data_IF_776571465838
#
_entry.id   IF_776571465838
#
_cell.length_a   1.000
_cell.length_b   1.000
_cell.length_c   1.000
_cell.angle_alpha   90.00
_cell.angle_beta   90.00
_cell.angle_gamma   90.00
#
_symmetry.space_group_name_H-M   'P 1'
#
loop_
_entity.id
_entity.type
_entity.pdbx_description
1 polymer ?
#
# COMPACT_ATOMS: atom_id res chain seq x y z
N UNK A 1 8.31 -32.68 83.79
CA UNK A 1 7.86 -30.70 84.08
C UNK A 1 8.90 -30.15 83.67
N UNK A 2 8.94 -28.98 82.68
CA UNK A 2 7.89 -28.56 82.20
C UNK A 2 8.16 -27.54 80.92
N UNK A 3 7.60 -26.85 79.81
CA UNK A 3 6.09 -27.61 79.13
C UNK A 3 6.51 -26.89 77.50
N UNK A 4 5.35 -27.21 76.72
CA UNK A 4 5.61 -26.81 75.45
C UNK A 4 4.43 -25.64 75.24
N UNK A 5 3.58 -24.75 74.32
CA UNK A 5 4.13 -25.01 73.14
C UNK A 5 4.33 -23.88 71.75
N UNK A 6 4.30 -23.93 70.91
CA UNK A 6 3.65 -22.74 69.32
C UNK A 6 4.43 -21.72 69.47
N UNK A 7 4.58 -20.74 68.29
CA UNK A 7 3.87 -20.77 66.97
C UNK A 7 5.14 -19.98 65.94
N UNK A 8 4.36 -20.06 64.67
CA UNK A 8 4.51 -19.22 63.20
C UNK A 8 6.13 -19.37 62.97
N UNK A 9 6.20 -19.59 61.60
CA UNK A 9 5.46 -19.65 60.46
C UNK A 9 5.81 -18.72 59.36
N UNK A 10 7.13 -19.34 58.62
CA UNK A 10 7.82 -18.58 57.22
C UNK A 10 6.97 -18.15 56.39
N UNK A 11 6.47 -17.48 56.06
CA UNK A 11 5.87 -17.15 54.74
C UNK A 11 6.94 -17.58 53.48
N UNK A 12 5.95 -18.06 52.21
CA UNK A 12 6.84 -18.05 51.17
C UNK A 12 6.34 -16.14 50.68
N UNK A 13 8.08 -16.00 49.82
CA UNK A 13 8.07 -15.06 49.11
C UNK A 13 7.57 -15.15 47.90
N UNK A 14 6.53 -15.22 48.09
CA UNK A 14 5.63 -14.94 46.34
C UNK A 14 6.55 -14.11 45.43
N UNK A 15 6.77 -14.97 44.35
CA UNK A 15 7.23 -14.00 43.41
C UNK A 15 6.46 -13.18 42.79
N UNK A 16 6.23 -11.70 42.80
CA UNK A 16 5.73 -11.11 41.64
C UNK A 16 5.88 -11.10 40.50
N UNK A 17 5.59 -11.60 39.17
CA UNK A 17 5.86 -11.33 38.13
C UNK A 17 6.52 -9.52 37.86
N UNK A 18 7.85 -9.65 37.28
CA UNK A 18 8.13 -8.93 37.40
C UNK A 18 7.07 -7.65 36.44
N UNK A 19 7.24 -6.72 36.40
CA UNK A 19 6.21 -6.01 35.71
C UNK A 19 6.76 -5.37 34.85
N UNK A 20 6.80 -5.89 33.53
CA UNK A 20 6.91 -5.59 32.32
C UNK A 20 6.64 -4.07 32.21
N UNK A 21 7.00 -2.98 32.66
CA UNK A 21 6.61 -1.44 32.03
C UNK A 21 6.47 -1.99 30.24
N UNK A 22 4.91 -1.11 30.42
CA UNK A 22 4.80 -0.68 29.00
C UNK A 22 5.71 0.39 28.41
N UNK A 23 6.06 -0.40 27.05
CA UNK A 23 7.06 0.32 26.16
C UNK A 23 6.43 0.23 25.42
N UNK A 24 5.94 2.06 24.73
CA UNK A 24 5.11 2.43 23.65
C UNK A 24 5.14 1.36 22.25
N UNK A 25 4.25 0.97 21.59
CA UNK A 25 4.21 -0.37 20.92
C UNK A 25 5.67 0.53 19.41
N UNK A 26 6.24 -0.49 18.97
CA UNK A 26 7.41 -0.10 17.94
C UNK A 26 6.58 0.81 16.45
N UNK A 27 7.16 1.79 16.30
CA UNK A 27 6.45 2.86 15.39
C UNK A 27 7.69 2.70 14.34
N UNK A 28 7.15 2.85 12.87
CA UNK A 28 8.36 3.28 12.20
C UNK A 28 8.72 4.70 11.73
N UNK A 29 10.35 5.20 11.87
CA UNK A 29 10.67 6.46 11.62
C UNK A 29 10.29 7.38 10.53
N UNK A 30 10.43 8.76 10.49
CA UNK A 30 10.21 9.05 9.26
C UNK A 30 11.21 8.92 8.24
N UNK A 31 11.98 8.41 8.33
CA UNK A 31 13.29 8.40 7.27
C UNK A 31 12.71 6.60 6.68
N UNK A 32 12.09 5.73 7.42
CA UNK A 32 11.44 4.79 6.53
C UNK A 32 10.54 5.03 6.01
N UNK A 33 9.42 5.83 6.22
CA UNK A 33 8.04 6.59 5.42
C UNK A 33 8.48 7.45 4.80
N UNK A 34 9.32 8.03 4.54
CA UNK A 34 9.93 9.00 3.31
C UNK A 34 10.61 7.49 1.94
N UNK A 35 11.17 6.37 2.08
CA UNK A 35 11.68 6.20 1.47
C UNK A 35 10.97 5.06 1.17
N UNK A 36 9.58 4.80 1.50
CA UNK A 36 8.61 4.02 0.92
C UNK A 36 7.45 4.86 0.19
N UNK A 37 7.60 6.25 0.53
CA UNK A 37 6.45 7.38 0.02
C UNK A 37 7.60 7.43 -1.25
N UNK A 38 8.84 7.24 -1.18
CA UNK A 38 9.05 7.70 -2.63
C UNK A 38 9.54 6.84 -3.64
N UNK A 39 8.98 5.48 -3.22
CA UNK A 39 8.66 4.75 -4.59
C UNK A 39 8.04 5.03 -5.87
N UNK A 40 8.29 5.26 -6.99
CA UNK A 40 7.53 4.70 -8.35
C UNK A 40 7.28 3.54 -8.85
N UNK A 41 5.75 3.35 -9.53
CA UNK A 41 5.61 2.47 -10.30
C UNK A 41 5.83 1.94 -11.03
N UNK A 42 6.59 3.28 -11.88
CA UNK A 42 7.58 3.01 -13.16
C UNK A 42 8.74 2.10 -12.72
N UNK A 43 9.48 2.79 -11.97
CA UNK A 43 10.69 1.54 -10.96
C UNK A 43 10.20 0.24 -10.59
N UNK A 44 9.10 0.15 -9.98
CA UNK A 44 8.77 -0.93 -9.34
C UNK A 44 8.54 -2.18 -10.74
N UNK A 45 8.16 -1.82 -11.86
CA UNK A 45 7.92 -2.62 -12.51
C UNK A 45 9.21 -2.96 -13.57
N UNK A 46 10.04 -2.01 -13.48
CA UNK A 46 11.49 -2.82 -13.90
C UNK A 46 11.97 -3.57 -12.96
N UNK A 47 11.79 -4.18 -11.89
CA UNK A 47 12.10 -4.71 -10.64
C UNK A 47 10.93 -6.42 -11.04
N UNK A 48 10.53 -6.33 -12.04
CA UNK A 48 9.39 -7.26 -12.23
C UNK A 48 10.23 -8.87 -12.88
N UNK A 49 10.90 -9.55 -12.47
CA UNK A 49 11.52 -10.57 -13.23
C UNK A 49 11.80 -11.69 -12.08
N UNK A 50 12.48 -12.93 -12.25
CA UNK A 50 12.51 -13.72 -11.20
C UNK A 50 14.27 -14.28 -11.48
N UNK A 51 14.53 -14.99 -10.46
CA UNK A 51 15.70 -15.99 -9.85
C UNK A 51 15.48 -17.19 -9.39
N UNK A 52 16.89 -17.79 -9.51
CA UNK A 52 16.47 -19.21 -8.77
C UNK A 52 18.34 -19.30 -8.29
N UNK A 53 18.39 -19.09 -6.99
CA UNK A 53 19.36 -19.55 -6.67
C UNK A 53 19.49 -20.86 -5.77
N UNK A 54 20.46 -21.69 -6.29
CA UNK A 54 21.25 -23.02 -5.64
C UNK A 54 21.17 -22.73 -3.76
N UNK A 55 20.65 -23.54 -2.99
CA UNK A 55 21.00 -23.87 -1.70
C UNK A 55 22.84 -24.25 -1.49
N UNK A 56 23.15 -24.25 -1.10
CA UNK A 56 24.65 -24.63 -0.54
C UNK A 56 25.32 -24.74 0.36
N UNK A 57 25.55 -26.10 1.00
CA UNK A 57 26.03 -25.80 2.48
C UNK A 57 27.16 -25.50 2.68
N UNK A 58 28.00 -25.39 4.02
CA UNK A 58 29.35 -25.00 4.35
C UNK A 58 30.30 -25.60 3.33
N UNK A 59 30.05 -26.89 3.09
CA UNK A 59 31.07 -27.78 2.24
C UNK A 59 31.04 -27.65 0.83
N UNK A 60 29.93 -27.04 0.44
CA UNK A 60 29.72 -25.93 -1.21
C UNK A 60 28.92 -27.55 -2.10
N UNK A 61 28.23 -28.36 -0.95
CA UNK A 61 27.25 -29.45 -1.86
C UNK A 61 26.04 -28.45 -2.15
N UNK A 62 25.03 -28.88 -2.91
CA UNK A 62 24.20 -28.32 -3.52
C UNK A 62 22.72 -29.20 -2.54
N UNK A 63 22.05 -28.62 -1.84
CA UNK A 63 20.97 -28.78 -1.23
C UNK A 63 19.67 -28.70 -0.93
N UNK A 64 19.66 -28.11 -2.43
CA UNK A 64 18.36 -27.36 -2.79
C UNK A 64 18.22 -26.11 -3.69
N UNK A 65 17.07 -25.49 -3.56
CA UNK A 65 17.02 -24.70 -4.89
C UNK A 65 15.59 -23.45 -4.24
N UNK A 66 15.95 -22.27 -3.87
CA UNK A 66 15.17 -21.33 -3.74
C UNK A 66 15.06 -20.38 -4.89
N UNK A 67 13.53 -19.98 -5.27
CA UNK A 67 13.20 -19.31 -6.53
C UNK A 67 12.31 -18.23 -5.95
N UNK A 68 13.02 -16.91 -6.74
CA UNK A 68 12.24 -15.72 -6.18
C UNK A 68 11.25 -15.16 -7.52
N UNK A 69 10.31 -14.72 -7.50
CA UNK A 69 8.98 -13.83 -8.91
C UNK A 69 8.64 -13.20 -8.32
N UNK A 70 9.09 -11.78 -9.06
CA UNK A 70 8.09 -10.38 -8.95
C UNK A 70 7.59 -10.73 -10.36
N UNK A 71 6.10 -10.41 -10.43
CA UNK A 71 5.54 -10.10 -11.56
C UNK A 71 4.16 -9.38 -11.29
N UNK A 72 3.33 -8.97 -12.43
CA UNK A 72 2.06 -7.81 -12.31
C UNK A 72 0.93 -9.20 -11.98
N UNK A 73 0.81 -9.34 -10.83
CA UNK A 73 -0.38 -10.02 -10.51
C UNK A 73 -2.14 -9.37 -10.80
N UNK A 74 -2.87 -9.77 -10.96
CA UNK A 74 -4.24 -9.84 -11.15
C UNK A 74 -5.11 -9.95 -9.85
N UNK A 75 -5.52 -8.54 -8.83
CA UNK A 75 -6.40 -9.16 -8.05
C UNK A 75 -7.44 -8.67 -8.11
N UNK A 76 -8.16 -9.37 -7.26
CA UNK A 76 -9.63 -9.49 -7.42
C UNK A 76 -10.32 -8.98 -5.86
N UNK A 77 -10.90 -8.00 -5.41
CA UNK A 77 -11.39 -7.47 -4.28
C UNK A 77 -12.54 -8.14 -4.10
N UNK A 78 -12.80 -7.63 -2.83
CA UNK A 78 -14.57 -8.71 -2.25
C UNK A 78 -15.87 -8.25 -3.27
N UNK A 79 -15.38 -6.72 -3.59
CA UNK A 79 -16.34 -6.27 -4.35
C UNK A 79 -16.72 -6.71 -6.29
N UNK A 80 -15.36 -7.28 -6.19
CA UNK A 80 -14.97 -7.82 -7.30
C UNK A 80 -14.54 -6.95 -8.37
N UNK A 81 -14.10 -5.75 -8.06
CA UNK A 81 -13.11 -5.08 -8.93
C UNK A 81 -12.15 -5.71 -9.16
N UNK A 82 -11.34 -5.49 -10.51
CA UNK A 82 -10.05 -6.09 -10.60
C UNK A 82 -8.89 -4.49 -10.62
N UNK A 83 -8.02 -5.14 -9.43
CA UNK A 83 -6.72 -4.22 -9.65
C UNK A 83 -5.79 -5.33 -10.04
N UNK A 84 -4.45 -4.65 -10.52
CA UNK A 84 -3.28 -4.91 -10.86
C UNK A 84 -2.09 -4.60 -10.14
N UNK A 85 -1.19 -5.20 -9.24
CA UNK A 85 -0.47 -4.94 -8.33
C UNK A 85 0.76 -5.56 -8.18
N UNK A 86 2.21 -5.42 -7.85
CA UNK A 86 3.54 -6.33 -8.01
C UNK A 86 2.45 -7.69 -6.95
N UNK A 87 3.25 -8.87 -7.30
CA UNK A 87 2.44 -10.09 -6.88
C UNK A 87 4.16 -11.24 -6.79
N UNK A 88 4.44 -11.25 -5.17
CA UNK A 88 5.80 -11.58 -5.17
C UNK A 88 5.57 -13.57 -4.91
N UNK A 89 5.71 -14.50 -5.73
CA UNK A 89 6.05 -15.76 -5.10
C UNK A 89 7.36 -15.39 -4.96
N UNK A 90 7.59 -16.70 -4.01
CA UNK A 90 9.58 -17.09 -3.27
C UNK A 90 8.89 -18.29 -2.74
N UNK A 91 9.51 -19.64 -3.24
CA UNK A 91 9.77 -20.65 -2.87
C UNK A 91 11.07 -21.21 -2.79
N UNK A 92 10.96 -22.46 -1.46
CA UNK A 92 12.67 -22.55 -0.91
C UNK A 92 11.99 -24.45 -0.99
N UNK A 93 12.82 -24.97 -1.26
CA UNK A 93 13.01 -26.47 -1.23
C UNK A 93 14.40 -27.01 -0.78
N UNK A 94 14.37 -27.81 0.11
CA UNK A 94 15.89 -28.08 0.00
C UNK A 94 15.77 -29.41 1.15
N UNK A 95 17.51 -29.70 1.85
CA UNK A 95 17.68 -30.58 2.64
C UNK A 95 18.74 -29.75 3.84
N UNK A 96 18.31 -29.65 5.16
CA UNK A 96 19.08 -29.71 6.12
C UNK A 96 19.45 -30.91 6.96
N UNK A 97 20.65 -31.20 6.98
CA UNK A 97 21.01 -32.27 8.14
C UNK A 97 20.30 -33.56 7.41
N UNK A 98 19.97 -34.06 6.36
CA UNK A 98 18.96 -34.77 5.51
C UNK A 98 17.57 -34.57 5.78
N UNK A 99 17.36 -33.79 6.75
CA UNK A 99 15.72 -33.59 6.43
C UNK A 99 15.39 -32.64 5.94
N UNK A 100 13.96 -32.99 5.27
CA UNK A 100 13.53 -31.83 4.11
C UNK A 100 12.73 -31.15 4.82
N UNK A 101 13.13 -29.74 4.39
CA UNK A 101 12.24 -28.14 4.74
C UNK A 101 12.17 -27.53 3.33
N UNK A 102 11.36 -26.36 3.30
CA UNK A 102 11.12 -25.60 2.61
C UNK A 102 10.60 -24.66 3.17
N UNK A 103 10.04 -23.65 2.33
CA UNK A 103 9.21 -22.32 2.43
C UNK A 103 8.29 -22.29 1.03
N UNK A 104 7.46 -21.68 1.40
CA UNK A 104 6.54 -20.81 0.18
C UNK A 104 5.86 -19.44 0.41
N UNK A 105 5.84 -18.11 -0.21
CA UNK A 105 5.84 -17.26 0.16
C UNK A 105 4.32 -17.08 -1.12
N UNK A 106 3.23 -16.32 -0.83
CA UNK A 106 2.55 -15.86 -2.27
C UNK A 106 2.17 -13.94 -1.44
N UNK A 107 2.18 -13.33 -2.28
CA UNK A 107 1.62 -12.09 -1.91
C UNK A 107 1.40 -11.05 -2.68
N UNK A 108 0.34 -9.89 -2.18
CA UNK A 108 -0.16 -9.55 -3.06
C UNK A 108 0.16 -8.05 -2.44
N UNK A 109 0.93 -6.81 -3.57
CA UNK A 109 1.60 -5.57 -2.44
C UNK A 109 0.97 -4.37 -3.05
N UNK A 110 1.17 -3.15 -2.30
CA UNK A 110 0.79 -2.25 -3.42
C UNK A 110 1.71 -1.83 -3.70
N UNK A 111 1.37 -0.26 -4.80
CA UNK A 111 2.47 0.77 -5.30
C UNK A 111 3.76 1.37 -4.58
N UNK A 112 3.16 1.22 -2.61
CA UNK A 112 3.58 1.76 -1.58
C UNK A 112 4.85 0.40 -1.16
N UNK A 113 4.43 -0.58 -1.13
CA UNK A 113 4.84 -1.86 -0.74
C UNK A 113 3.89 -2.23 0.41
N UNK A 114 2.76 -1.88 0.31
CA UNK A 114 1.92 -2.03 1.52
C UNK A 114 1.33 -3.76 1.36
N UNK A 115 1.33 -4.69 2.20
CA UNK A 115 0.49 -5.89 2.18
C UNK A 115 -0.98 -5.70 1.99
N UNK A 116 -1.10 -6.46 0.88
CA UNK A 116 -2.55 -6.62 0.42
C UNK A 116 -2.98 -7.56 0.76
N UNK A 117 -2.72 -8.78 0.22
CA UNK A 117 -2.33 -9.86 0.91
C UNK A 117 -1.98 -10.40 0.76
N UNK A 118 -0.90 -11.99 2.08
CA UNK A 118 0.24 -12.79 2.12
C UNK A 118 -0.42 -14.00 2.74
N UNK A 119 0.55 -15.13 1.80
CA UNK A 119 0.23 -16.14 2.52
C UNK A 119 1.55 -16.94 2.37
N UNK A 120 2.22 -17.35 3.29
CA UNK A 120 3.43 -17.71 4.27
C UNK A 120 3.73 -19.36 4.53
N UNK A 121 4.13 -20.02 4.25
CA UNK A 121 4.22 -21.61 4.76
C UNK A 121 5.55 -21.95 5.14
N UNK A 122 6.02 -22.52 6.12
CA UNK A 122 7.13 -22.99 6.13
C UNK A 122 7.31 -24.43 7.04
N UNK A 123 8.61 -25.65 6.64
CA UNK A 123 8.13 -27.00 7.63
C UNK A 123 9.49 -27.39 7.32
N UNK A 124 9.59 -28.31 8.44
CA UNK A 124 10.68 -29.10 8.93
C UNK A 124 10.12 -30.32 8.68
N UNK A 125 10.65 -31.52 7.48
CA UNK A 125 10.13 -32.50 7.76
C UNK A 125 10.60 -33.66 9.13
N UNK A 126 11.00 -33.49 10.02
CA UNK A 126 11.33 -34.47 11.09
C UNK A 126 11.19 -35.22 11.23
N UNK A 127 11.47 -36.58 11.11
CA UNK A 127 11.13 -37.74 11.21
C UNK A 127 10.03 -38.23 12.70
N UNK A 128 10.58 -37.92 13.72
CA UNK A 128 9.75 -38.01 15.02
C UNK A 128 8.97 -37.10 15.01
N UNK A 129 8.84 -35.50 14.78
CA UNK A 129 8.00 -34.66 15.25
C UNK A 129 8.19 -33.51 14.01
N UNK A 130 7.26 -33.70 12.74
CA UNK A 130 7.15 -32.55 11.46
C UNK A 130 7.09 -31.64 12.13
N UNK A 131 7.39 -30.12 11.85
CA UNK A 131 7.21 -28.66 12.02
C UNK A 131 6.22 -28.40 10.56
N UNK A 132 5.52 -27.22 10.83
CA UNK A 132 4.98 -26.87 9.75
C UNK A 132 4.73 -25.47 10.85
N UNK A 133 5.01 -24.25 9.97
CA UNK A 133 4.56 -23.09 10.10
C UNK A 133 3.34 -22.27 9.18
N UNK A 134 2.38 -21.87 9.38
CA UNK A 134 1.31 -21.16 8.18
C UNK A 134 1.22 -19.78 8.68
N UNK A 135 1.52 -18.54 7.78
CA UNK A 135 0.99 -16.87 8.46
C UNK A 135 0.57 -16.35 7.09
N UNK A 136 -0.72 -15.90 7.46
CA UNK A 136 -1.77 -15.26 6.32
C UNK A 136 -1.93 -13.95 7.34
N UNK A 137 -1.22 -13.28 6.24
CA UNK A 137 -1.57 -11.43 6.21
C UNK A 137 -2.98 -10.85 5.36
N UNK A 138 -3.81 -10.09 5.70
CA UNK A 138 -5.08 -9.68 5.18
C UNK A 138 -5.25 -8.56 5.04
N UNK A 139 -4.94 -7.43 4.32
CA UNK A 139 -5.43 -6.25 4.24
C UNK A 139 -7.28 -5.76 4.57
N UNK A 140 -7.66 -5.67 6.03
CA UNK A 140 -8.89 -5.00 5.78
C UNK A 140 -9.12 -3.98 6.45
N UNK A 141 -10.36 -3.11 5.98
CA UNK A 141 -10.33 -1.41 5.61
C UNK A 141 -9.55 -0.78 6.57
N UNK A 142 -9.70 -0.65 7.80
CA UNK A 142 -8.97 -0.39 9.18
C UNK A 142 -7.71 -0.91 9.74
N UNK A 143 -7.41 -2.13 9.33
CA UNK A 143 -6.65 -3.10 10.21
C UNK A 143 -6.41 -4.04 9.41
N UNK A 144 -5.01 -4.71 9.77
CA UNK A 144 -4.11 -5.77 9.10
C UNK A 144 -4.69 -6.92 9.81
N UNK A 145 -5.02 -8.08 9.39
CA UNK A 145 -5.60 -9.34 10.24
C UNK A 145 -3.89 -9.96 10.04
N UNK A 146 -3.47 -10.60 10.85
CA UNK A 146 -2.70 -11.72 10.93
C UNK A 146 -3.41 -13.24 12.06
N UNK A 147 -3.39 -14.23 10.90
CA UNK A 147 -3.82 -15.50 11.39
C UNK A 147 -2.28 -16.36 11.32
N UNK A 148 -1.91 -17.12 12.00
CA UNK A 148 -0.51 -17.46 12.58
C UNK A 148 -1.33 -19.01 12.97
N UNK A 149 -0.79 -19.75 11.85
CA UNK A 149 -0.91 -21.45 12.53
C UNK A 149 0.24 -22.38 12.97
N UNK A 150 0.69 -22.94 13.99
CA UNK A 150 1.78 -23.77 14.23
C UNK A 150 1.31 -24.91 14.34
N UNK A 151 2.17 -25.66 13.28
CA UNK A 151 1.74 -27.48 14.01
C UNK A 151 2.74 -27.98 14.56
N UNK A 152 3.48 -28.56 15.49
CA UNK A 152 4.18 -29.63 15.63
C UNK A 152 3.68 -31.16 16.15
N UNK A 153 4.20 -32.15 15.21
CA UNK A 153 3.18 -33.35 15.64
C UNK A 153 1.70 -33.11 15.47
N UNK A 154 1.03 -33.66 16.03
CA UNK A 154 -0.13 -33.50 16.31
C UNK A 154 -0.75 -32.20 16.75
N UNK A 155 -0.28 -31.72 17.45
CA UNK A 155 -0.32 -30.51 18.31
C UNK A 155 -0.61 -29.41 17.53
N UNK A 156 -1.96 -28.45 17.39
CA UNK A 156 -1.76 -27.64 16.23
C UNK A 156 -2.15 -26.34 17.29
N UNK A 157 -1.46 -25.65 17.20
CA UNK A 157 -2.13 -23.82 17.85
C UNK A 157 -1.97 -22.83 16.57
N UNK A 158 -3.22 -21.99 16.65
CA UNK A 158 -3.57 -20.87 15.56
C UNK A 158 -4.18 -20.12 16.47
N UNK A 159 -3.09 -18.96 16.33
CA UNK A 159 -3.27 -17.78 16.70
C UNK A 159 -4.01 -16.63 15.68
N UNK A 160 -5.16 -15.29 16.08
CA UNK A 160 -5.36 -14.39 15.02
C UNK A 160 -4.84 -13.07 16.16
N UNK A 161 -4.27 -12.40 15.03
CA UNK A 161 -4.03 -11.02 15.58
C UNK A 161 -4.19 -9.57 14.96
N UNK A 162 -4.96 -8.59 15.30
CA UNK A 162 -4.79 -7.71 14.45
C UNK A 162 -4.38 -5.84 14.70
N UNK A 163 -3.58 -5.68 13.45
CA UNK A 163 -2.75 -4.48 13.72
C UNK A 163 -3.82 -3.72 13.57
N UNK A 164 -4.08 -2.52 14.08
CA UNK A 164 -4.59 -1.06 13.72
C UNK A 164 -4.10 -0.49 12.35
N UNK A 165 -4.40 -0.02 11.12
CA UNK A 165 -3.98 0.76 10.09
C UNK A 165 -2.73 1.94 11.53
N UNK A 166 -2.77 2.64 12.00
CA UNK A 166 -1.98 3.72 12.66
C UNK A 166 -0.82 2.93 12.63
N UNK A 167 -1.02 1.44 13.48
CA UNK A 167 0.28 0.89 14.16
C UNK A 167 1.14 0.19 13.28
N UNK A 168 0.71 -0.11 11.75
CA UNK A 168 1.41 -0.61 10.63
C UNK A 168 2.15 0.52 9.67
N UNK A 169 2.17 1.88 9.65
CA UNK A 169 2.63 2.47 9.19
C UNK A 169 3.51 2.39 8.71
N UNK A 170 4.67 1.84 8.03
CA UNK A 170 6.07 1.72 7.41
C UNK A 170 6.58 0.24 7.58
N UNK A 171 5.37 -0.53 7.95
CA UNK A 171 5.38 -2.04 7.74
C UNK A 171 5.68 -3.16 6.27
N UNK A 172 7.06 -3.66 6.80
CA UNK A 172 7.35 -4.48 5.57
C UNK A 172 7.43 -5.79 5.78
N UNK A 173 6.54 -6.62 4.89
CA UNK A 173 5.95 -7.95 5.32
C UNK A 173 7.05 -8.65 4.83
N UNK A 174 7.52 -9.92 4.70
CA UNK A 174 8.22 -10.99 4.02
C UNK A 174 8.40 -10.39 2.51
N UNK A 175 7.18 -10.46 1.54
CA UNK A 175 7.55 -10.07 0.55
C UNK A 175 7.72 -8.91 -0.04
N UNK A 176 7.19 -7.81 0.78
CA UNK A 176 7.73 -6.79 0.50
C UNK A 176 9.18 -6.16 0.50
N UNK A 177 9.80 -7.04 1.75
CA UNK A 177 11.06 -7.19 1.94
C UNK A 177 12.18 -7.26 0.61
N UNK A 178 11.44 -7.95 -0.09
CA UNK A 178 12.57 -9.14 -1.28
C UNK A 178 12.42 -7.47 -2.57
N UNK A 179 11.36 -7.12 -2.73
CA UNK A 179 11.07 -6.19 -3.37
C UNK A 179 11.97 -4.55 -2.88
N UNK A 180 11.69 -4.77 -1.66
CA UNK A 180 12.68 -3.19 -1.21
C UNK A 180 13.68 -3.68 -1.68
N UNK A 181 14.28 -4.80 -1.26
CA UNK A 181 15.85 -4.88 -1.66
C UNK A 181 16.54 -4.96 -2.90
N UNK A 182 15.63 -5.15 -3.75
CA UNK A 182 15.69 -5.08 -5.23
C UNK A 182 15.82 -3.09 -5.69
N UNK A 183 14.85 -2.59 -4.88
CA UNK A 183 14.77 -1.12 -5.46
C UNK A 183 16.38 -0.20 -4.64
N UNK A 184 16.52 -1.13 -3.29
CA UNK A 184 17.91 -0.46 -2.53
C UNK A 184 18.80 -0.82 -3.43
N UNK A 185 19.39 -1.93 -4.18
CA UNK A 185 20.14 -2.46 -5.31
C UNK A 185 19.75 -1.58 -6.58
N UNK A 186 18.64 -1.49 -7.40
CA UNK A 186 18.89 -0.29 -8.30
C UNK A 186 19.18 0.74 -7.94
N UNK A 187 18.53 1.68 -6.75
CA UNK A 187 19.24 3.06 -6.36
C UNK A 187 20.53 3.00 -6.04
N UNK A 188 21.22 1.93 -6.08
CA UNK A 188 22.45 1.86 -5.13
C UNK A 188 22.89 2.69 -3.85
N UNK A 189 21.23 2.06 -3.05
CA UNK A 189 21.25 3.25 -1.98
C UNK A 189 20.38 2.87 -0.81
N UNK A 190 21.17 2.31 0.22
CA UNK A 190 20.24 2.25 1.52
C UNK A 190 19.67 3.31 2.56
N UNK A 191 19.05 3.35 2.41
CA UNK A 191 17.87 4.37 3.41
C UNK A 191 18.53 5.03 4.80
N UNK A 192 19.50 5.99 5.45
CA UNK A 192 20.70 5.86 6.80
C UNK A 192 19.87 6.18 7.27
N UNK A 193 19.79 5.25 8.08
CA UNK A 193 19.05 5.31 9.90
C UNK A 193 17.61 5.31 9.80
N UNK A 194 16.98 4.32 8.90
CA UNK A 194 15.69 4.15 8.46
C UNK A 194 15.42 3.27 9.49
N UNK A 195 14.27 3.08 9.89
CA UNK A 195 13.56 2.12 11.07
C UNK A 195 12.03 1.41 10.45
N UNK A 196 11.88 0.35 9.68
CA UNK A 196 10.83 -0.20 9.18
C UNK A 196 10.25 -0.94 10.43
N UNK A 197 8.78 -1.14 10.24
CA UNK A 197 8.30 -2.26 10.72
C UNK A 197 8.20 -3.61 9.96
N UNK A 198 8.28 -4.81 11.46
CA UNK A 198 8.17 -6.06 10.63
C UNK A 198 7.59 -7.03 11.22
N UNK A 199 7.37 -8.04 11.17
CA UNK A 199 6.91 -9.62 12.25
C UNK A 199 8.56 -10.28 12.20
N UNK A 200 8.54 -10.32 13.70
CA UNK A 200 9.28 -11.63 14.19
C UNK A 200 8.71 -13.17 14.10
N UNK A 201 9.62 -13.78 14.31
CA UNK A 201 9.23 -15.32 13.89
C UNK A 201 8.12 -15.75 14.84
N UNK A 202 7.38 -15.13 15.95
CA UNK A 202 6.17 -15.32 16.62
C UNK A 202 5.37 -14.56 15.76
N UNK A 203 5.90 -13.40 15.21
CA UNK A 203 4.47 -12.71 14.39
C UNK A 203 3.83 -11.55 15.10
N UNK A 204 4.86 -10.74 15.78
CA UNK A 204 5.19 -9.74 16.99
C UNK A 204 5.37 -8.48 16.59
N UNK A 205 4.86 -7.41 16.31
CA UNK A 205 5.80 -6.10 15.33
C UNK A 205 6.81 -5.98 16.06
N UNK A 206 8.02 -5.69 15.29
CA UNK A 206 9.12 -4.95 15.93
C UNK A 206 9.55 -4.45 14.75
N UNK A 207 11.34 -4.11 15.03
CA UNK A 207 11.69 -3.52 13.93
C UNK A 207 12.51 -4.25 12.77
N UNK A 208 12.97 -3.51 11.83
CA UNK A 208 13.72 -3.87 11.19
C UNK A 208 14.61 -2.61 10.55
N UNK A 209 16.02 -2.92 10.36
CA UNK A 209 16.74 -2.04 9.81
C UNK A 209 17.76 -2.61 8.80
N UNK A 210 17.99 -1.85 7.57
CA UNK A 210 19.10 -1.76 6.34
C UNK A 210 19.96 -1.01 6.56
N UNK A 211 21.37 -2.02 5.97
CA UNK A 211 22.52 -1.10 5.77
C UNK A 211 23.04 -1.89 4.64
N UNK A 212 23.88 -0.86 4.46
CA UNK A 212 24.90 -0.77 3.37
C UNK A 212 25.78 -1.55 3.57
N UNK A 213 26.92 -2.91 3.20
CA UNK A 213 28.08 -2.66 3.54
C UNK A 213 28.98 -2.59 2.43
N UNK A 214 28.81 -2.31 1.33
CA UNK A 214 29.43 -1.55 0.36
C UNK A 214 29.59 -2.75 -1.32
N UNK A 215 30.33 -2.82 -2.13
CA UNK A 215 30.22 -3.17 -2.87
C UNK A 215 31.13 -4.23 -3.25
N UNK A 216 31.53 -5.82 -3.86
CA UNK A 216 32.40 -6.71 -3.76
C UNK A 216 31.61 -7.55 -5.71
N UNK A 217 33.14 -7.68 -6.04
CA UNK A 217 33.55 -8.91 -6.94
C UNK A 217 32.98 -10.16 -6.57
N UNK A 218 31.80 -10.68 -6.43
CA UNK A 218 32.36 -12.14 -6.57
C UNK A 218 32.18 -13.13 -8.50
N UNK A 219 32.31 -14.06 -7.73
CA UNK A 219 32.88 -15.22 -8.92
C UNK A 219 30.66 -15.69 -9.35
N UNK A 220 31.09 -16.16 -10.04
CA UNK A 220 29.57 -16.54 -10.51
C UNK A 220 30.04 -17.47 -11.89
N UNK A 221 29.93 -19.04 -11.51
CA UNK A 221 30.87 -19.63 -12.74
C UNK A 221 32.21 -19.50 -13.58
N UNK A 222 31.94 -19.08 -14.58
CA UNK A 222 33.30 -18.50 -15.24
C UNK A 222 33.44 -17.03 -15.44
N UNK A 223 32.23 -16.03 -14.80
CA UNK A 223 32.18 -14.69 -15.17
C UNK A 223 32.51 -14.31 -13.26
N UNK A 224 32.75 -13.01 -13.44
CA UNK A 224 33.37 -12.43 -12.17
C UNK A 224 32.00 -10.97 -12.29
N UNK A 225 31.65 -11.12 -10.94
CA UNK A 225 30.55 -9.48 -11.18
C UNK A 225 30.08 -8.62 -9.93
N UNK A 226 30.16 -7.35 -10.20
CA UNK A 226 30.14 -6.91 -9.22
C UNK A 226 28.40 -6.89 -8.30
N UNK A 227 28.61 -6.99 -7.27
CA UNK A 227 27.64 -6.97 -6.34
C UNK A 227 27.44 -6.10 -5.03
N UNK A 228 26.07 -5.28 -4.74
CA UNK A 228 26.05 -4.28 -4.17
C UNK A 228 25.32 -5.21 -2.92
N UNK A 229 25.88 -4.72 -1.80
CA UNK A 229 25.83 -6.00 -0.18
C UNK A 229 24.60 -4.94 0.52
N UNK A 230 23.50 -5.44 0.68
CA UNK A 230 22.73 -5.00 2.09
C UNK A 230 22.19 -5.94 3.11
N UNK A 231 22.98 -5.73 4.40
CA UNK A 231 22.25 -6.39 5.55
C UNK A 231 21.04 -5.65 5.81
N UNK A 232 20.21 -6.98 6.35
CA UNK A 232 19.14 -6.49 7.32
C UNK A 232 18.97 -7.16 8.64
N UNK A 233 18.34 -6.70 9.61
CA UNK A 233 18.58 -6.84 10.96
C UNK A 233 17.08 -6.52 11.43
N UNK A 234 16.64 -8.18 11.58
CA UNK A 234 15.05 -7.75 11.98
C UNK A 234 15.41 -7.59 13.83
N UNK A 235 14.55 -6.88 14.80
CA UNK A 235 14.95 -6.87 16.14
C UNK A 235 13.97 -7.38 16.98
N UNK A 236 13.81 -8.32 17.37
CA UNK A 236 12.45 -9.00 18.04
C UNK A 236 12.88 -8.52 19.79
N UNK A 237 11.88 -7.94 20.28
CA UNK A 237 11.69 -7.82 22.02
C UNK A 237 12.17 -8.82 22.66
N UNK A 238 11.92 -10.13 21.72
CA UNK A 238 12.14 -11.39 23.24
C UNK A 238 12.90 -12.20 22.71
N UNK A 239 13.43 -12.34 21.19
CA UNK A 239 14.33 -13.51 20.65
C UNK A 239 15.41 -12.69 20.50
N UNK A 240 16.57 -13.03 19.72
CA UNK A 240 18.01 -12.73 19.51
C UNK A 240 17.56 -12.54 18.34
N UNK A 241 17.99 -10.77 17.48
CA UNK A 241 18.01 -10.31 16.40
C UNK A 241 18.57 -11.03 15.27
N UNK A 242 17.88 -11.14 14.07
CA UNK A 242 18.08 -12.26 13.27
C UNK A 242 18.41 -11.42 12.23
N UNK A 243 19.94 -11.77 11.53
CA UNK A 243 20.66 -10.74 10.51
C UNK A 243 20.63 -11.59 9.13
N UNK A 244 20.55 -11.14 8.34
CA UNK A 244 20.78 -11.81 6.94
C UNK A 244 21.40 -10.85 6.08
N UNK A 245 21.99 -10.70 5.15
CA UNK A 245 23.56 -10.16 3.64
C UNK A 245 22.32 -10.76 2.78
N UNK A 246 22.26 -9.74 1.74
CA UNK A 246 21.94 -9.73 0.23
C UNK A 246 22.86 -9.52 -0.59
N UNK A 247 22.93 -9.95 -1.29
CA UNK A 247 24.31 -9.26 -2.46
C UNK A 247 23.51 -9.22 -3.94
N UNK A 248 23.60 -7.83 -3.99
CA UNK A 248 22.65 -8.10 -5.28
C UNK A 248 23.17 -7.48 -6.14
N UNK A 249 22.29 -7.90 -7.53
CA UNK A 249 23.40 -6.95 -8.67
C UNK A 249 22.48 -5.80 -8.99
N UNK A 250 23.00 -5.19 -10.24
CA UNK A 250 22.69 -3.31 -10.68
C UNK A 250 21.18 -3.19 -10.74
N UNK A 251 20.74 -4.45 -11.59
CA UNK A 251 19.30 -3.92 -12.22
C UNK A 251 18.53 -4.97 -10.63
N UNK A 252 19.17 -5.05 -9.21
CA UNK A 252 18.00 -5.41 -8.45
C UNK A 252 17.87 -7.53 -8.31
N UNK A 253 18.91 -8.44 -8.90
CA UNK A 253 18.57 -9.75 -9.08
C UNK A 253 19.39 -10.04 -7.97
N UNK A 254 19.12 -10.71 -6.79
CA UNK A 254 19.51 -11.82 -5.58
C UNK A 254 20.63 -12.85 -6.06
N UNK A 255 21.86 -12.31 -6.42
CA UNK A 255 23.23 -13.00 -6.82
C UNK A 255 23.70 -14.11 -5.53
N UNK A 256 23.56 -13.88 -4.03
CA UNK A 256 23.68 -14.31 -3.16
C UNK A 256 22.91 -13.72 -1.48
N UNK A 257 22.62 -14.78 -0.75
CA UNK A 257 21.91 -14.94 0.32
C UNK A 257 22.77 -15.59 1.31
N UNK A 258 23.03 -15.48 2.86
CA UNK A 258 23.84 -15.55 3.99
C UNK A 258 22.91 -15.31 4.90
N UNK A 259 22.57 -15.96 6.00
CA UNK A 259 21.82 -15.97 6.98
C UNK A 259 22.73 -15.75 8.22
N UNK A 260 22.77 -14.95 8.71
CA UNK A 260 24.30 -14.79 9.83
C UNK A 260 23.41 -15.89 10.99
N UNK A 261 24.34 -17.08 11.45
CA UNK A 261 24.81 -18.05 11.92
C UNK A 261 24.08 -19.51 11.64
N UNK A 262 23.72 -19.10 10.50
CA UNK A 262 23.73 -20.24 9.49
C UNK A 262 24.86 -20.81 8.74
N UNK A 263 24.97 -22.17 8.70
CA UNK A 263 26.39 -22.53 7.84
C UNK A 263 26.17 -23.17 6.27
N UNK A 264 25.29 -22.60 5.87
CA UNK A 264 24.70 -23.00 4.17
C UNK A 264 24.33 -21.33 3.90
N UNK A 265 24.56 -21.00 2.56
CA UNK A 265 23.92 -19.89 1.81
C UNK A 265 23.16 -20.20 0.41
N UNK A 266 22.34 -19.09 0.06
CA UNK A 266 21.78 -19.53 -1.88
C UNK A 266 22.59 -18.44 -2.80
N UNK A 267 23.14 -18.93 -3.40
CA UNK A 267 23.30 -18.57 -5.02
C UNK A 267 23.41 -18.71 -6.23
N UNK A 268 23.23 -17.55 -7.01
CA UNK A 268 23.06 -18.20 -8.76
C UNK A 268 23.91 -18.98 -9.08
N UNK A 269 23.56 -19.81 -10.09
CA UNK A 269 25.05 -20.52 -10.42
C UNK A 269 25.43 -20.03 -11.72
N UNK A 270 25.07 -18.77 -12.46
CA UNK A 270 24.41 -18.10 -14.08
C UNK A 270 24.48 -16.48 -13.50
N UNK A 271 24.88 -15.72 -14.53
CA UNK A 271 24.54 -14.32 -13.99
C UNK A 271 23.46 -14.15 -14.98
N UNK A 272 21.94 -13.48 -14.69
CA UNK A 272 20.80 -13.67 -15.14
C UNK A 272 21.48 -12.02 -16.62
N UNK A 273 20.52 -11.80 -17.44
CA UNK A 273 20.55 -10.59 -18.64
C UNK A 273 20.34 -9.82 -17.84
N UNK A 274 21.40 -8.76 -17.34
CA UNK A 274 20.73 -7.49 -16.66
C UNK A 274 19.87 -6.86 -17.64
N UNK A 275 18.70 -6.18 -16.69
CA UNK A 275 17.70 -5.18 -17.15
C UNK A 275 18.46 -3.55 -17.13
N UNK A 276 18.46 -3.06 -18.33
CA UNK A 276 19.28 -2.04 -18.56
C UNK A 276 17.64 -1.00 -18.12
N UNK A 277 17.66 0.18 -17.92
CA UNK A 277 16.77 1.41 -17.88
C UNK A 277 16.76 1.18 -19.57
N UNK A 278 15.98 0.54 -20.51
CA UNK A 278 15.63 0.72 -21.44
C UNK A 278 14.77 2.33 -21.52
N UNK A 279 15.37 3.25 -22.69
CA UNK A 279 15.61 4.13 -22.53
C UNK A 279 13.90 4.13 -23.56
N UNK A 280 13.23 4.92 -22.35
CA UNK A 280 11.48 4.71 -22.74
C UNK A 280 11.44 5.65 -24.00
N UNK A 281 11.64 5.57 -25.18
CA UNK A 281 11.16 6.33 -26.46
C UNK A 281 9.96 7.40 -26.10
N UNK A 282 10.11 8.61 -25.91
CA UNK A 282 9.04 9.49 -25.10
C UNK A 282 8.34 8.94 -26.02
N UNK A 283 6.92 8.35 -25.12
CA UNK A 283 5.60 8.13 -26.34
C UNK A 283 5.08 9.70 -26.88
N UNK A 284 5.34 9.24 -28.53
CA UNK A 284 5.79 10.37 -28.87
C UNK A 284 4.34 11.83 -29.04
N UNK A 285 5.09 13.05 -28.55
CA UNK A 285 3.94 13.96 -28.09
C UNK A 285 2.88 14.39 -28.77
N UNK A 286 2.23 13.25 -29.70
CA UNK A 286 0.94 13.56 -30.63
C UNK A 286 0.38 15.03 -30.09
N UNK A 287 0.14 16.13 -31.00
CA UNK A 287 -0.27 17.46 -30.35
C UNK A 287 -1.84 16.97 -31.01
N UNK A 288 -3.00 17.34 -29.44
CA UNK A 288 -3.70 16.73 -30.12
C UNK A 288 -4.62 17.58 -30.88
N UNK A 289 -4.90 17.45 -31.83
CA UNK A 289 -5.56 17.75 -33.54
C UNK A 289 -6.61 18.53 -32.98
N UNK A 290 -7.00 19.80 -33.12
CA UNK A 290 -8.28 20.45 -32.84
C UNK A 290 -9.65 19.66 -33.42
N UNK A 291 -10.59 19.42 -32.74
CA UNK A 291 -11.73 18.04 -32.45
C UNK A 291 -12.51 18.98 -33.43
N UNK A 292 -12.55 19.36 -35.03
CA UNK A 292 -13.12 20.10 -35.81
C UNK A 292 -14.72 19.08 -36.21
N UNK A 293 -15.48 18.99 -34.71
CA UNK A 293 -16.46 18.00 -35.04
C UNK A 293 -17.80 18.55 -35.69
N UNK A 294 -17.79 19.86 -36.29
CA UNK A 294 -18.77 19.92 -36.88
C UNK A 294 -18.25 19.51 -38.66
N UNK A 295 -16.92 19.06 -38.87
CA UNK A 295 -16.97 18.40 -40.06
C UNK A 295 -16.72 17.15 -40.31
N UNK A 296 -17.11 16.47 -39.18
CA UNK A 296 -17.14 15.19 -38.76
C UNK A 296 -18.15 14.35 -39.26
N UNK A 297 -18.55 13.34 -39.99
CA UNK A 297 -19.71 12.96 -40.17
C UNK A 297 -20.30 12.30 -39.22
N UNK A 298 -19.43 11.42 -38.50
CA UNK A 298 -19.85 10.54 -37.00
C UNK A 298 -20.15 11.80 -35.99
N UNK A 299 -19.25 12.43 -35.53
CA UNK A 299 -19.31 13.50 -34.68
C UNK A 299 -20.54 14.44 -34.66
N UNK A 300 -20.43 14.77 -35.95
CA UNK A 300 -21.73 15.49 -36.53
C UNK A 300 -23.09 15.07 -36.34
N UNK A 301 -23.23 13.31 -36.29
CA UNK A 301 -24.57 12.88 -36.33
C UNK A 301 -24.81 12.26 -34.64
N UNK A 302 -23.75 12.13 -34.28
CA UNK A 302 -23.98 12.02 -32.49
C UNK A 302 -24.34 13.11 -31.99
N UNK A 303 -23.81 14.38 -32.39
CA UNK A 303 -24.61 15.82 -31.61
C UNK A 303 -25.91 16.17 -32.01
N UNK A 304 -26.18 15.70 -33.27
CA UNK A 304 -27.43 15.70 -33.62
C UNK A 304 -28.54 14.91 -32.79
N UNK A 305 -28.25 13.49 -32.88
CA UNK A 305 -28.75 12.91 -32.10
C UNK A 305 -29.26 13.27 -30.47
N UNK A 306 -27.53 13.40 -29.61
CA UNK A 306 -28.03 14.42 -28.36
C UNK A 306 -28.85 15.29 -28.57
N UNK A 307 -28.68 16.22 -29.29
CA UNK A 307 -29.34 17.60 -29.53
C UNK A 307 -31.04 16.98 -29.38
N UNK A 308 -31.35 16.36 -29.83
CA UNK A 308 -32.75 15.85 -30.18
C UNK A 308 -33.42 15.49 -29.04
N UNK A 309 -32.44 14.19 -28.57
CA UNK A 309 -32.63 13.76 -27.30
C UNK A 309 -32.99 14.72 -26.10
N UNK A 310 -31.75 15.36 -25.73
CA UNK A 310 -32.46 16.46 -24.98
C UNK A 310 -33.35 17.87 -25.28
N UNK A 311 -33.51 17.58 -26.33
CA UNK A 311 -35.15 18.43 -27.15
C UNK A 311 -35.65 18.10 -26.27
N UNK A 312 -36.16 16.61 -26.60
CA UNK A 312 -37.50 16.20 -26.41
C UNK A 312 -37.84 16.22 -24.78
N UNK A 313 -36.55 15.18 -24.03
CA UNK A 313 -36.36 15.54 -22.76
C UNK A 313 -37.12 16.96 -22.10
N UNK A 314 -36.32 17.66 -22.71
CA UNK A 314 -36.68 19.61 -22.04
C UNK A 314 -38.04 19.84 -22.39
N UNK A 315 -38.90 19.51 -23.92
CA UNK A 315 -39.97 19.18 -23.83
C UNK A 315 -40.58 18.54 -22.76
N UNK A 316 -40.35 17.08 -22.82
CA UNK A 316 -41.42 16.47 -21.77
C UNK A 316 -41.35 16.90 -19.83
N UNK A 317 -39.93 17.76 -19.77
CA UNK A 317 -39.68 18.52 -18.49
C UNK A 317 -41.34 19.41 -18.51
N UNK A 318 -41.29 20.24 -19.41
CA UNK A 318 -42.05 21.25 -19.85
C UNK A 318 -43.79 20.85 -19.68
N UNK A 319 -43.73 19.83 -20.06
CA UNK A 319 -45.40 19.19 -20.40
C UNK A 319 -45.44 18.72 -19.16
N UNK A 320 -44.54 18.22 -17.89
CA UNK A 320 -44.74 17.80 -16.53
C UNK A 320 -45.47 18.49 -15.62
N UNK A 321 -44.47 19.78 -16.07
CA UNK A 321 -44.21 20.89 -14.87
C UNK A 321 -45.03 22.19 -15.57
N UNK A 322 -46.36 22.00 -15.68
CA UNK A 322 -47.60 23.93 -16.23
C UNK A 322 -46.77 24.80 -15.20
N UNK A 323 -46.95 24.43 -14.02
CA UNK A 323 -45.81 25.38 -13.35
C UNK A 323 -44.82 26.58 -13.23
N UNK A 324 -43.80 25.56 -14.43
CA UNK A 324 -42.65 26.08 -14.72
C UNK A 324 -42.70 27.64 -15.35
N UNK A 325 -43.90 26.97 -16.71
CA UNK A 325 -44.58 27.62 -17.35
C UNK A 325 -45.21 29.27 -17.02
N UNK A 326 -46.09 28.80 -15.82
CA UNK A 326 -46.65 29.88 -15.21
C UNK A 326 -46.08 30.91 -14.55
N UNK A 327 -45.06 30.42 -13.52
CA UNK A 327 -44.30 31.10 -12.79
C UNK A 327 -42.81 32.09 -13.61
N UNK A 328 -42.61 31.64 -14.99
CA UNK A 328 -41.75 32.14 -15.95
C UNK A 328 -43.16 33.88 -16.63
N UNK A 329 -43.73 33.28 -16.96
CA UNK A 329 -45.19 34.19 -17.46
C UNK A 329 -45.59 34.84 -16.14
N UNK A 330 -45.51 34.85 -15.31
CA UNK A 330 -45.83 35.75 -14.03
C UNK A 330 -44.84 36.51 -13.78
N UNK A 331 -42.99 35.94 -14.13
CA UNK A 331 -42.40 36.85 -14.08
C UNK A 331 -42.26 37.77 -14.78
N UNK A 332 -42.28 37.78 -15.83
CA UNK A 332 -42.36 38.36 -17.34
C UNK A 332 -43.40 39.85 -17.10
N UNK A 333 -44.41 39.37 -16.66
CA UNK A 333 -45.74 40.26 -16.74
C UNK A 333 -45.26 41.21 -15.63
N UNK A 334 -45.09 41.08 -14.25
CA UNK A 334 -44.45 41.99 -13.43
C UNK A 334 -43.27 42.53 -13.75
N UNK A 335 -42.02 42.04 -14.55
CA UNK A 335 -41.23 42.65 -15.24
C UNK A 335 -41.34 43.72 -15.87
N UNK A 336 -42.40 43.72 -17.02
CA UNK A 336 -43.04 44.61 -17.74
C UNK A 336 -44.30 45.61 -17.48
N UNK A 337 -44.46 45.33 -16.06
CA UNK A 337 -45.42 46.36 -15.19
C UNK A 337 -45.04 47.02 -14.41
N UNK A 338 -43.57 46.99 -13.78
CA UNK A 338 -42.89 47.60 -13.22
C UNK A 338 -41.56 48.11 -13.49
N UNK A 339 -40.91 47.98 -14.64
CA UNK A 339 -39.84 48.09 -15.23
C UNK A 339 -38.60 48.59 -14.78
N UNK A 340 -38.37 47.96 -13.77
CA UNK A 340 -37.38 48.12 -13.50
C UNK A 340 -36.13 48.19 -13.37
N UNK A 341 -35.15 49.65 -12.87
CA UNK A 341 -33.65 49.59 -13.39
C UNK A 341 -32.58 48.57 -13.61
N UNK A 342 -32.34 47.51 -12.62
CA UNK A 342 -31.97 46.28 -12.79
C UNK A 342 -33.17 44.96 -12.43
N UNK A 343 -32.89 44.77 -13.81
CA UNK A 343 -33.58 43.27 -14.15
C UNK A 343 -32.99 42.36 -13.40
N UNK A 344 -31.86 41.86 -12.74
CA UNK A 344 -31.19 40.79 -12.93
C UNK A 344 -31.31 40.88 -10.70
N UNK A 345 -31.34 41.49 -10.35
CA UNK A 345 -31.67 41.78 -8.43
C UNK A 345 -33.55 41.89 -8.53
N UNK A 346 -34.12 42.62 -9.58
CA UNK A 346 -35.73 41.75 -9.68
C UNK A 346 -35.76 40.00 -9.92
N UNK A 347 -35.03 40.07 -10.88
CA UNK A 347 -35.25 38.26 -10.99
C UNK A 347 -34.77 37.77 -9.65
N UNK A 348 -33.43 37.73 -9.30
CA UNK A 348 -33.07 37.28 -8.04
C UNK A 348 -34.40 37.40 -6.67
N UNK A 349 -34.69 38.87 -7.14
CA UNK A 349 -35.78 38.78 -5.58
C UNK A 349 -37.44 38.01 -5.92
N UNK A 350 -37.45 38.50 -7.18
CA UNK A 350 -38.57 37.36 -7.52
C UNK A 350 -38.53 36.11 -7.27
N UNK A 351 -37.52 35.34 -8.07
CA UNK A 351 -37.16 34.04 -8.14
C UNK A 351 -36.84 33.36 -6.80
N UNK A 352 -36.22 34.02 -5.66
CA UNK A 352 -36.03 33.96 -4.55
C UNK A 352 -36.75 32.91 -3.28
N UNK A 353 -38.39 33.21 -3.70
CA UNK A 353 -39.24 32.33 -2.21
C UNK A 353 -39.34 31.10 -3.20
N UNK A 354 -38.98 30.66 -4.36
CA UNK A 354 -39.00 29.16 -4.99
C UNK A 354 -37.87 28.34 -4.91
N UNK A 355 -36.76 28.91 -4.33
CA UNK A 355 -35.67 27.79 -3.71
C UNK A 355 -35.53 27.15 -2.45
N UNK A 356 -36.23 26.30 -2.79
CA UNK A 356 -35.72 25.07 -1.67
C UNK A 356 -35.14 25.15 0.01
N UNK A 357 -34.58 26.45 0.07
CA UNK A 357 -33.69 26.38 0.78
C UNK A 357 -33.33 27.84 1.57
N UNK A 358 -34.58 28.54 1.67
CA UNK A 358 -34.67 29.93 2.71
C UNK A 358 -36.10 29.83 3.78
N UNK A 359 -35.95 30.81 4.37
CA UNK A 359 -37.29 30.94 5.88
C UNK A 359 -38.08 31.97 4.90
N UNK A 360 -39.17 31.75 5.03
CA UNK A 360 -39.86 32.82 4.42
C UNK A 360 -40.20 34.53 4.36
N UNK A 361 -40.43 35.13 3.51
CA UNK A 361 -39.81 36.57 3.42
C UNK A 361 -40.98 37.19 3.48
N UNK A 362 -41.34 38.00 4.25
CA UNK A 362 -42.33 39.27 4.42
C UNK A 362 -43.06 39.98 3.25
N UNK A 363 -44.54 39.61 2.72
CA UNK A 363 -44.90 39.95 1.90
C UNK A 363 -45.36 41.39 1.33
N UNK A 364 -44.73 42.07 1.66
CA UNK A 364 -44.81 43.84 0.80
C UNK A 364 -42.90 44.26 1.03
N UNK A 365 -42.69 44.57 -0.20
CA UNK A 365 -41.44 45.03 -0.43
C UNK A 365 -41.40 45.85 -1.55
N UNK A 366 -40.73 47.14 -1.22
CA UNK A 366 -39.99 48.43 -2.37
C UNK A 366 -39.18 47.72 -3.27
N UNK A 367 -39.41 48.43 -4.72
CA UNK A 367 -38.90 48.12 -5.64
C UNK A 367 -37.70 48.64 -5.96
N UNK A 368 -37.06 49.39 -5.06
CA UNK A 368 -35.96 50.19 -5.48
C UNK A 368 -34.57 49.81 -3.96
N UNK A 369 -34.18 48.51 -3.74
CA UNK A 369 -33.28 47.99 -3.45
C UNK A 369 -31.88 47.64 -3.83
N UNK A 370 -30.67 47.92 -3.67
CA UNK A 370 -29.06 47.55 -3.97
C UNK A 370 -28.86 46.24 -4.20
N UNK A 371 -28.73 45.71 -5.15
CA UNK A 371 -28.68 44.58 -5.45
C UNK A 371 -27.19 43.75 -4.67
N UNK A 372 -27.97 42.62 -3.68
CA UNK A 372 -26.73 41.61 -3.36
C UNK A 372 -25.91 40.93 -3.80
N UNK A 373 -25.47 41.40 -5.16
CA UNK A 373 -24.50 40.92 -6.04
C UNK A 373 -23.77 41.81 -6.52
N UNK A 374 -24.01 43.30 -6.30
CA UNK A 374 -22.92 44.64 -6.43
C UNK A 374 -22.02 44.53 -5.25
N UNK A 375 -20.48 44.72 -5.03
CA UNK A 375 -19.90 45.04 -4.19
C UNK A 375 -20.04 46.85 -4.05
N UNK A 376 -20.23 46.82 -3.64
CA UNK A 376 -20.08 48.68 -2.82
C UNK A 376 -18.74 49.13 -3.23
N UNK A 377 -19.18 49.82 -4.64
CA UNK A 377 -17.74 50.64 -4.78
C UNK A 377 -17.38 51.62 -3.34
N UNK A 378 -16.06 52.24 -3.07
CA UNK A 378 -15.81 52.60 -1.99
C UNK A 378 -16.04 53.91 -2.88
N UNK A 379 -16.75 54.69 -1.82
CA UNK A 379 -16.76 56.02 -1.92
C UNK A 379 -15.80 57.11 -2.06
N UNK A 380 -15.11 57.38 -3.30
CA UNK A 380 -14.23 58.69 -3.52
C UNK A 380 -14.16 59.71 -2.85
N UNK A 381 -13.19 59.59 -2.17
CA UNK A 381 -13.31 61.44 -1.08
C UNK A 381 -12.92 61.92 -2.42
N UNK A 382 -13.68 62.89 -2.59
CA UNK A 382 -13.92 64.40 -2.95
C UNK A 382 -12.94 65.02 -2.22
N UNK A 383 -12.01 65.96 -2.33
CA UNK A 383 -11.61 66.68 -1.66
C UNK A 383 -11.52 67.80 -0.90
#
# INVERSE_FOLDING_TARGET
MSASPLSIGSKAKDHQPSTQENLPPPEANAEAIRFLNSLRQEELLLLFFSETLVMVSDTGEPQGELTIEVQRGKYKDQSGVITYFPFVHASSRGFVDKTLCGSSLLAYLSWKLEVVEQQSQEFIKFHILPMEQKTSLLKQDDQLAMTRMVKEGEEVKTEVTFFPRPSIEGFVSQAANLVLLRVMAWRHTVPSNARFLALDTEGKLCYSTYQALGSQTIQVGHQQVEVFIVEQTVHSEQGIPVSCQFYLLSDGHLAKRIQVGSPGCCMITKVPILREEDDIEHRPAFKKKPLVWEEDLELYSWFLDRKEELRISHNSYLRQHPEAQALISDFLLFLLLRQPVDVVTFAAEYFGPFAKRRPPTPALRSSNRPSPFRELEPERSEA
#
